data_IF_779601550579
#
_entry.id   IF_779601550579
#
_cell.length_a   1.000
_cell.length_b   1.000
_cell.length_c   1.000
_cell.angle_alpha   90.00
_cell.angle_beta   90.00
_cell.angle_gamma   90.00
#
_symmetry.space_group_name_H-M   'P 1'
#
loop_
_entity.id
_entity.type
_entity.pdbx_description
1 polymer ?
#
# COMPACT_ATOMS: atom_id res chain seq x y z
N UNK A 1 18.01 -1.70 -14.95
CA UNK A 1 16.88 -1.63 -15.76
C UNK A 1 16.35 -2.81 -16.06
N UNK A 2 15.15 -3.11 -15.83
CA UNK A 2 14.48 -4.29 -15.97
C UNK A 2 14.61 -5.21 -17.25
N UNK A 3 14.60 -6.46 -17.38
CA UNK A 3 14.59 -6.90 -18.74
C UNK A 3 13.84 -8.60 -18.71
N UNK A 4 13.55 -8.75 -19.43
CA UNK A 4 12.47 -9.86 -20.11
C UNK A 4 12.78 -11.61 -19.20
N UNK A 5 14.28 -11.38 -18.26
CA UNK A 5 14.52 -12.50 -17.59
C UNK A 5 15.24 -11.86 -16.21
N UNK A 6 15.18 -10.51 -15.94
CA UNK A 6 15.62 -9.85 -14.92
C UNK A 6 14.35 -8.74 -14.25
N UNK A 7 13.87 -8.61 -13.55
CA UNK A 7 13.02 -7.42 -12.90
C UNK A 7 13.46 -7.13 -11.57
N UNK A 8 14.15 -5.28 -12.02
CA UNK A 8 14.90 -4.90 -10.87
C UNK A 8 13.87 -4.24 -10.02
N UNK A 9 14.62 -4.31 -8.57
CA UNK A 9 13.71 -3.99 -7.49
C UNK A 9 14.17 -2.27 -7.28
N UNK A 10 13.60 -1.62 -7.33
CA UNK A 10 13.78 -0.02 -7.18
C UNK A 10 14.14 0.14 -5.43
N UNK A 11 14.44 -0.20 -5.20
CA UNK A 11 14.67 -0.31 -3.34
C UNK A 11 15.99 -0.55 -2.72
N UNK A 12 16.72 0.00 -2.06
CA UNK A 12 17.97 -0.20 -1.60
C UNK A 12 17.67 -1.56 -0.65
N UNK A 13 18.78 -2.15 -0.40
CA UNK A 13 18.62 -3.66 0.47
C UNK A 13 18.61 -3.42 1.50
N UNK A 14 18.86 -2.13 2.78
CA UNK A 14 18.60 -1.93 3.80
C UNK A 14 17.21 -1.27 3.80
N UNK A 15 16.36 -1.17 2.93
CA UNK A 15 14.51 -0.48 3.35
C UNK A 15 14.11 -1.82 2.87
N UNK A 16 14.71 -2.72 2.02
CA UNK A 16 14.02 -4.65 1.13
C UNK A 16 13.79 -4.94 3.14
N UNK A 17 15.19 -4.81 3.59
CA UNK A 17 15.18 -5.68 4.84
C UNK A 17 14.20 -5.10 6.08
N UNK A 18 13.82 -3.86 5.92
CA UNK A 18 13.00 -3.17 7.33
C UNK A 18 11.83 -3.48 6.83
N UNK A 19 11.12 -3.31 5.34
CA UNK A 19 9.99 -3.95 5.26
C UNK A 19 9.86 -6.03 5.50
N UNK A 20 11.16 -6.21 5.12
CA UNK A 20 11.11 -7.59 5.57
C UNK A 20 10.24 -7.87 7.01
N UNK A 21 11.25 -7.37 8.06
CA UNK A 21 11.28 -7.36 8.92
C UNK A 21 9.08 -6.95 9.38
N UNK A 22 8.78 -6.25 8.81
CA UNK A 22 7.05 -6.31 9.20
C UNK A 22 6.65 -6.75 8.55
N UNK A 23 6.82 -7.71 7.34
CA UNK A 23 6.33 -8.54 6.64
C UNK A 23 6.33 -9.96 7.22
N UNK A 24 7.39 -10.25 8.02
CA UNK A 24 7.58 -11.48 8.61
C UNK A 24 7.12 -11.89 9.98
N UNK A 25 6.66 -11.06 10.61
CA UNK A 25 5.30 -11.02 11.36
C UNK A 25 3.87 -10.70 11.09
N UNK A 26 3.96 -10.62 10.24
CA UNK A 26 2.88 -10.78 9.36
C UNK A 26 2.34 -12.19 8.62
N UNK A 27 3.69 -12.84 8.11
CA UNK A 27 3.61 -13.84 7.71
C UNK A 27 2.73 -14.24 6.04
N UNK A 28 2.78 -13.40 4.97
CA UNK A 28 1.09 -13.14 4.22
C UNK A 28 1.59 -14.22 2.98
N UNK A 29 0.55 -14.59 3.21
CA UNK A 29 0.25 -15.67 1.43
C UNK A 29 -0.91 -14.74 0.55
N UNK A 30 -1.82 -13.61 0.77
CA UNK A 30 -2.56 -12.85 -0.15
C UNK A 30 -1.83 -11.43 0.52
N UNK A 31 -1.24 -10.69 -0.67
CA UNK A 31 -0.84 -9.17 -0.28
C UNK A 31 -1.68 -8.75 -1.88
N UNK A 32 -1.35 -6.81 -1.46
CA UNK A 32 -1.97 -6.25 -2.15
C UNK A 32 -0.32 -5.33 -2.40
N UNK A 33 0.07 -5.05 -3.91
CA UNK A 33 0.64 -3.90 -3.93
C UNK A 33 0.29 -2.89 -4.89
N UNK A 34 0.91 -1.93 -4.74
CA UNK A 34 -0.01 -0.28 -5.02
C UNK A 34 0.91 0.44 -5.61
N UNK A 35 1.41 0.80 -6.74
CA UNK A 35 2.46 1.36 -7.17
C UNK A 35 3.65 -0.07 -7.63
N UNK A 36 3.47 -0.33 -9.00
CA UNK A 36 4.39 -1.61 -9.81
C UNK A 36 5.47 -1.11 -10.39
N UNK A 37 5.61 0.53 -10.58
CA UNK A 37 6.89 0.82 -11.74
C UNK A 37 7.02 -0.44 -12.43
N UNK A 38 8.41 -1.22 -12.24
CA UNK A 38 8.87 -2.34 -13.63
C UNK A 38 8.63 -3.15 -12.86
N UNK A 39 7.96 -3.53 -11.86
CA UNK A 39 7.45 -4.76 -11.27
C UNK A 39 9.23 -5.74 -10.18
N UNK A 40 9.83 -5.20 -10.07
CA UNK A 40 11.14 -5.93 -9.46
C UNK A 40 10.27 -6.24 -8.21
N UNK A 41 10.12 -5.11 -6.94
CA UNK A 41 9.04 -5.53 -5.91
C UNK A 41 7.82 -6.38 -5.60
N UNK A 42 7.15 -6.48 -7.24
CA UNK A 42 5.76 -7.38 -7.60
C UNK A 42 6.49 -8.63 -7.21
N UNK A 43 7.59 -8.88 -8.30
CA UNK A 43 8.12 -10.16 -8.33
C UNK A 43 8.91 -10.92 -6.82
N UNK A 44 9.76 -9.62 -6.29
CA UNK A 44 10.24 -10.07 -4.52
C UNK A 44 9.72 -10.89 -4.01
N UNK A 45 8.29 -9.79 -3.66
CA UNK A 45 7.19 -10.31 -2.49
C UNK A 45 6.86 -11.59 -2.36
N UNK A 46 6.63 -11.71 -4.26
CA UNK A 46 6.27 -13.75 -4.59
C UNK A 46 6.65 -14.45 -3.90
N UNK A 47 8.33 -14.11 -4.33
CA UNK A 47 9.16 -15.39 -4.40
C UNK A 47 9.73 -15.47 -2.59
N UNK A 48 9.70 -13.97 -2.05
CA UNK A 48 10.13 -13.99 -0.89
C UNK A 48 9.45 -14.48 0.13
N UNK A 49 7.92 -14.41 -0.18
CA UNK A 49 6.76 -15.03 1.15
C UNK A 49 6.18 -16.19 0.14
N UNK A 50 6.61 -16.92 -0.71
CA UNK A 50 5.70 -17.58 -1.41
C UNK A 50 4.10 -17.50 -1.48
N UNK A 51 3.75 -16.34 -1.82
CA UNK A 51 2.53 -16.08 -2.06
C UNK A 51 1.81 -16.30 -2.87
N UNK A 52 0.06 -16.87 -2.61
CA UNK A 52 -0.35 -17.25 -3.27
C UNK A 52 -0.71 -16.55 -4.06
N UNK A 53 -1.23 -15.83 -3.79
CA UNK A 53 -1.98 -14.33 -4.63
C UNK A 53 -1.73 -12.74 -4.00
N UNK A 54 -1.00 -12.18 -5.08
CA UNK A 54 -0.90 -11.15 -5.07
C UNK A 54 -1.44 -10.30 -6.37
N UNK A 55 -2.29 -9.11 -6.02
CA UNK A 55 -2.72 -8.70 -6.59
C UNK A 55 -1.98 -7.00 -6.56
N UNK A 56 -1.43 -6.93 -8.04
CA UNK A 56 -0.68 -5.35 -7.67
C UNK A 56 -1.41 -4.23 -8.86
N UNK A 57 -1.36 -2.88 -8.63
CA UNK A 57 -2.03 -2.22 -9.10
C UNK A 57 -0.89 -0.82 -9.57
N UNK A 58 -1.00 -0.16 -10.99
CA UNK A 58 -0.79 0.61 -11.17
C UNK A 58 -1.11 1.40 -12.23
N UNK A 59 -1.25 3.28 -11.91
CA UNK A 59 -1.89 4.15 -12.95
C UNK A 59 -0.74 3.93 -14.11
N UNK A 60 -0.02 3.32 -14.76
CA UNK A 60 1.00 3.40 -15.83
C UNK A 60 -0.49 1.84 -17.10
N UNK A 61 -0.14 2.40 -18.02
CA UNK A 61 -0.83 1.60 -18.86
C UNK A 61 -0.33 0.16 -19.11
N UNK A 62 1.08 0.08 -18.87
CA UNK A 62 1.45 -1.25 -18.73
C UNK A 62 2.99 -1.62 -17.99
N UNK A 63 3.61 -2.62 -17.72
CA UNK A 63 4.79 -3.08 -17.65
C UNK A 63 5.39 -3.79 -17.98
N UNK A 64 5.75 -3.64 -19.76
CA UNK A 64 5.67 -4.86 -20.12
C UNK A 64 6.68 -6.21 -20.07
N UNK A 65 8.03 -5.71 -19.05
CA UNK A 65 9.13 -5.96 -19.27
C UNK A 65 8.10 -7.39 -17.85
N UNK A 66 8.03 -6.86 -16.89
CA UNK A 66 6.79 -7.53 -15.86
C UNK A 66 5.73 -8.54 -16.44
N UNK A 67 4.86 -8.07 -17.72
CA UNK A 67 4.01 -9.04 -18.13
C UNK A 67 4.76 -9.70 -18.89
N UNK A 68 5.85 -9.98 -19.71
CA UNK A 68 6.79 -11.25 -20.05
C UNK A 68 7.23 -11.74 -19.51
N UNK A 69 7.45 -11.28 -17.87
CA UNK A 69 8.02 -12.26 -17.02
C UNK A 69 7.41 -13.24 -15.81
N UNK A 70 6.04 -12.65 -16.08
CA UNK A 70 4.54 -13.49 -15.39
C UNK A 70 4.27 -14.21 -16.06
N UNK A 71 4.15 -14.31 -17.38
CA UNK A 71 4.07 -15.45 -18.51
C UNK A 71 4.89 -16.46 -18.80
N UNK A 72 5.94 -16.17 -19.16
CA UNK A 72 7.50 -16.94 -19.01
C UNK A 72 7.34 -18.13 -17.96
N UNK A 73 7.19 -17.28 -16.30
CA UNK A 73 7.53 -18.01 -15.59
C UNK A 73 6.01 -18.39 -14.88
N UNK A 74 5.54 -18.67 -15.37
CA UNK A 74 3.70 -19.16 -15.74
C UNK A 74 3.16 -19.09 -14.09
N UNK A 75 3.54 -17.27 -13.71
CA UNK A 75 3.36 -16.73 -12.79
C UNK A 75 1.66 -16.23 -12.26
N UNK A 76 0.98 -16.09 -13.38
CA UNK A 76 -0.30 -15.36 -13.87
C UNK A 76 -1.35 -15.95 -12.84
N UNK A 77 -1.69 -17.16 -12.12
CA UNK A 77 -2.29 -17.48 -11.36
C UNK A 77 -2.01 -16.81 -9.79
N UNK A 78 -0.99 -16.72 -9.72
CA UNK A 78 -0.14 -15.61 -8.20
C UNK A 78 -0.20 -14.86 -8.26
N UNK A 79 0.08 -14.00 -9.62
CA UNK A 79 0.21 -12.40 -9.42
C UNK A 79 -0.68 -12.02 -11.08
N UNK A 80 -1.44 -11.23 -10.51
CA UNK A 80 -2.50 -10.39 -11.06
C UNK A 80 -2.09 -8.96 -11.00
N UNK A 81 -1.93 -8.18 -12.40
CA UNK A 81 -1.23 -6.74 -12.46
C UNK A 81 -2.84 -6.36 -13.19
N UNK A 82 -3.44 -5.31 -12.32
CA UNK A 82 -4.30 -4.13 -12.97
C UNK A 82 -3.82 -3.16 -13.22
N UNK A 83 -3.44 -2.69 -14.82
CA UNK A 83 -3.08 -1.20 -15.51
C UNK A 83 -4.25 -0.38 -15.32
N UNK A 84 -3.03 0.98 -15.57
CA UNK A 84 -4.31 2.15 -15.71
C UNK A 84 -5.52 2.28 -14.34
N UNK A 85 -4.95 2.05 -13.39
CA UNK A 85 -5.66 1.87 -11.93
C UNK A 85 -5.33 3.06 -11.02
N UNK A 86 -5.90 4.25 -11.20
CA UNK A 86 -5.43 4.91 -10.17
C UNK A 86 -6.08 4.63 -8.71
N UNK A 87 -5.21 5.40 -7.43
CA UNK A 87 -5.34 5.36 -6.20
C UNK A 87 -6.97 5.81 -6.10
N UNK A 88 -7.52 6.67 -6.99
CA UNK A 88 -8.29 6.99 -6.31
C UNK A 88 -9.75 6.72 -7.04
N UNK A 89 -9.61 5.72 -7.59
CA UNK A 89 -10.40 4.57 -8.35
C UNK A 89 -11.03 3.42 -7.52
N UNK A 90 -11.77 4.16 -6.42
CA UNK A 90 -12.03 3.29 -5.29
C UNK A 90 -13.24 2.06 -5.73
N UNK A 91 -13.67 2.09 -7.30
CA UNK A 91 -14.50 0.92 -7.99
C UNK A 91 -13.66 0.07 -8.74
N UNK A 92 -13.00 0.40 -9.63
CA UNK A 92 -11.92 -0.33 -9.99
C UNK A 92 -11.40 -1.57 -9.24
N UNK A 93 -10.54 -0.49 -8.22
CA UNK A 93 -10.01 -0.90 -6.92
C UNK A 93 -10.53 -1.87 -6.22
N UNK A 94 -12.18 -1.99 -5.76
CA UNK A 94 -12.73 -2.85 -5.12
C UNK A 94 -13.12 -4.01 -6.28
N UNK A 95 -13.50 -3.75 -7.16
CA UNK A 95 -13.58 -5.00 -8.46
C UNK A 95 -12.78 -6.01 -8.33
N UNK A 96 -11.46 -5.05 -8.48
CA UNK A 96 -10.39 -6.16 -8.82
C UNK A 96 -9.82 -6.86 -7.67
N UNK A 97 -9.94 -6.46 -6.56
CA UNK A 97 -9.82 -7.22 -5.56
C UNK A 97 -10.52 -8.31 -4.74
N UNK A 98 -12.00 -7.52 -5.13
CA UNK A 98 -12.83 -8.90 -5.26
C UNK A 98 -13.27 -10.11 -6.18
N UNK A 99 -12.58 -9.88 -7.15
CA UNK A 99 -12.68 -10.69 -8.21
C UNK A 99 -11.02 -11.36 -8.04
N UNK A 100 -9.78 -11.00 -7.39
CA UNK A 100 -8.81 -11.90 -7.71
C UNK A 100 -8.54 -12.41 -5.97
N UNK A 101 -9.17 -12.13 -4.90
CA UNK A 101 -9.51 -12.43 -3.28
C UNK A 101 -10.92 -13.26 -3.44
N UNK A 102 -11.91 -12.68 -3.91
CA UNK A 102 -13.19 -13.37 -3.14
C UNK A 102 -14.15 -13.46 -1.95
N UNK A 103 -13.31 -14.13 -0.93
CA UNK A 103 -14.42 -14.30 0.18
C UNK A 103 -12.76 -14.29 1.53
N UNK A 104 -12.10 -14.26 1.03
CA UNK A 104 -10.32 -14.43 1.44
C UNK A 104 -10.27 -12.81 1.61
N UNK A 105 -9.71 -12.85 3.54
CA UNK A 105 -8.58 -11.63 3.16
C UNK A 105 -7.64 -11.35 2.95
N UNK A 106 -6.64 -10.51 2.91
CA UNK A 106 -5.82 -10.00 2.84
C UNK A 106 -4.53 -9.90 3.65
N UNK A 107 -3.79 -10.02 3.68
CA UNK A 107 -2.87 -10.25 5.11
C UNK A 107 -1.71 -8.85 5.08
N UNK A 108 -1.29 -8.31 3.93
CA UNK A 108 -0.77 -7.16 3.97
C UNK A 108 -0.82 -6.52 2.41
N UNK A 109 -0.66 -5.09 3.15
CA UNK A 109 -1.24 -4.20 1.79
C UNK A 109 0.58 -3.37 1.86
N UNK A 110 1.06 -3.22 0.50
CA UNK A 110 2.51 -2.17 0.64
C UNK A 110 1.56 -1.21 -0.67
N UNK A 111 2.04 0.10 -0.08
CA UNK A 111 1.38 1.07 -0.89
C UNK A 111 2.55 2.17 -1.18
N UNK A 112 2.88 2.06 -2.37
CA UNK A 112 4.26 2.46 -2.83
C UNK A 112 4.01 3.79 -4.20
N UNK A 113 2.71 4.25 -4.44
CA UNK A 113 2.45 5.02 -5.77
C UNK A 113 2.83 6.73 -5.73
N UNK A 114 1.93 7.19 -5.05
CA UNK A 114 1.69 8.60 -5.47
C UNK A 114 2.51 9.43 -4.28
N UNK A 115 2.25 9.23 -3.72
CA UNK A 115 2.87 10.14 -1.49
C UNK A 115 1.92 11.26 -1.98
N UNK A 116 0.79 11.02 -2.25
CA UNK A 116 -0.08 12.18 -1.98
C UNK A 116 -1.47 11.48 -0.88
N UNK A 117 -1.92 12.80 -0.38
CA UNK A 117 -2.54 12.61 0.86
C UNK A 117 -4.21 12.22 0.63
N UNK A 118 -4.35 12.71 -0.46
CA UNK A 118 -6.03 12.61 -1.23
C UNK A 118 -6.04 11.04 -1.97
N UNK A 119 -4.90 11.29 -2.92
CA UNK A 119 -5.00 8.89 -3.12
C UNK A 119 -4.45 8.55 -2.34
N UNK A 120 -3.51 8.45 -1.62
CA UNK A 120 -3.08 7.12 -0.62
C UNK A 120 -4.27 7.08 0.54
N UNK A 121 -4.78 8.08 0.98
CA UNK A 121 -6.35 7.89 1.95
C UNK A 121 -7.07 7.45 1.06
N UNK A 122 -7.66 8.06 0.10
CA UNK A 122 -8.61 7.14 -1.01
C UNK A 122 -8.17 5.56 -1.07
N UNK A 123 -7.07 5.07 -1.44
CA UNK A 123 -7.03 3.99 -1.61
C UNK A 123 -6.84 3.27 -0.37
N UNK A 124 -6.14 4.18 0.72
CA UNK A 124 -6.29 3.25 2.07
C UNK A 124 -7.29 2.57 2.49
N UNK A 125 -8.38 3.89 2.56
CA UNK A 125 -10.38 3.53 2.91
C UNK A 125 -10.83 2.57 2.06
N UNK A 126 -9.90 2.60 0.79
CA UNK A 126 -10.80 1.20 0.13
C UNK A 126 -10.57 -0.06 -0.19
N UNK A 127 -9.11 -0.54 0.85
CA UNK A 127 -8.55 -1.23 0.15
C UNK A 127 -8.14 -2.19 2.02
N UNK A 128 -8.14 -0.99 2.73
CA UNK A 128 -7.60 -1.32 4.36
C UNK A 128 -8.99 -2.42 4.97
N UNK A 129 -10.47 -2.20 4.73
CA UNK A 129 -11.54 -3.39 4.75
C UNK A 129 -11.12 -4.70 4.52
N UNK A 130 -10.05 -4.94 3.93
CA UNK A 130 -9.73 -5.99 3.17
C UNK A 130 -9.04 -7.02 4.05
N UNK A 131 -8.19 -6.49 4.60
CA UNK A 131 -6.81 -6.75 5.65
C UNK A 131 -8.02 -7.91 6.67
N UNK A 132 -6.65 -9.18 6.72
CA UNK A 132 -7.65 -9.43 8.23
C UNK A 132 -7.35 -9.05 9.14
N UNK A 133 -8.08 -9.30 10.26
CA UNK A 133 -7.44 -8.89 11.79
C UNK A 133 -5.65 -9.16 12.31
N UNK A 134 -5.37 -8.49 12.85
CA UNK A 134 -3.27 -8.64 12.25
C UNK A 134 -2.59 -8.59 11.11
N UNK A 135 -3.30 -7.82 10.07
CA UNK A 135 -2.55 -7.54 8.73
C UNK A 135 -2.22 -6.17 9.02
N UNK A 136 -1.24 -6.19 8.11
CA UNK A 136 -0.38 -4.66 7.95
C UNK A 136 -0.45 -4.08 6.78
N UNK A 137 -1.12 -2.42 6.94
CA UNK A 137 -0.81 -1.76 5.53
C UNK A 137 0.26 -0.73 5.99
N UNK A 138 1.31 -0.89 5.13
CA UNK A 138 2.58 -0.53 4.99
C UNK A 138 2.61 1.06 3.99
N UNK A 139 2.62 2.08 4.11
CA UNK A 139 2.36 3.49 3.04
C UNK A 139 4.21 3.79 2.99
N UNK A 140 4.89 3.76 2.05
CA UNK A 140 6.40 3.81 1.59
C UNK A 140 6.44 5.56 1.87
N UNK A 141 7.54 6.15 1.50
CA UNK A 141 7.83 7.85 1.59
C UNK A 141 7.07 8.25 2.25
N UNK A 142 6.60 8.29 3.05
CA UNK A 142 5.93 9.22 4.14
C UNK A 142 5.59 10.59 4.00
N UNK A 143 7.40 10.88 4.33
CA UNK A 143 7.79 12.02 4.26
C UNK A 143 9.05 12.58 3.28
N UNK A 144 8.37 12.37 1.98
CA UNK A 144 9.13 12.76 0.72
C UNK A 144 9.28 13.92 0.52
N UNK A 145 7.64 14.48 0.93
CA UNK A 145 7.85 15.96 0.48
C UNK A 145 8.28 16.57 1.62
N UNK A 146 8.46 16.38 2.86
CA UNK A 146 9.38 16.95 4.09
C UNK A 146 10.96 16.74 3.93
N UNK A 147 11.49 16.22 2.62
CA UNK A 147 12.94 16.46 2.40
C UNK A 147 13.80 17.43 2.16
N UNK A 148 14.64 17.70 2.85
CA UNK A 148 15.88 18.81 2.65
C UNK A 148 16.67 18.45 1.50
N UNK A 149 16.41 17.34 1.26
CA UNK A 149 16.99 17.27 -0.46
C UNK A 149 16.60 18.19 -1.43
N UNK A 150 15.23 18.06 -1.18
CA UNK A 150 14.34 19.38 -2.28
C UNK A 150 15.09 20.58 -2.11
N UNK A 151 15.03 21.13 -3.26
CA UNK A 151 15.49 23.14 -3.23
C UNK A 151 14.15 23.95 -2.78
N UNK A 152 13.96 24.46 -1.47
CA UNK A 152 13.03 25.10 -0.52
C UNK A 152 11.29 25.38 -2.25
N UNK A 153 12.21 25.83 -3.28
CA UNK A 153 11.25 26.73 -4.49
C UNK A 153 10.57 25.57 -4.59
N UNK A 154 11.11 23.87 -4.88
CA UNK A 154 10.49 22.89 -4.77
C UNK A 154 9.37 22.11 -4.33
N UNK A 155 10.18 22.46 -2.49
CA UNK A 155 9.75 21.36 -2.03
C UNK A 155 8.27 22.13 -1.59
N UNK A 156 7.49 23.55 -1.88
CA UNK A 156 6.61 24.36 -1.39
C UNK A 156 5.21 23.51 -2.14
N UNK A 157 5.85 23.11 -3.53
CA UNK A 157 4.58 22.83 -4.14
C UNK A 157 4.14 20.86 -4.65
N UNK A 158 5.60 20.11 -3.25
CA UNK A 158 5.66 19.05 -2.89
C UNK A 158 4.46 18.46 -2.02
N UNK A 159 3.72 17.33 -2.71
CA UNK A 159 2.88 16.85 -2.07
C UNK A 159 3.37 16.29 -0.52
N UNK A 160 2.07 16.63 0.39
CA UNK A 160 2.12 16.15 1.76
C UNK A 160 1.63 14.56 2.23
N UNK A 161 2.24 13.93 3.27
CA UNK A 161 1.38 12.75 3.45
C UNK A 161 0.72 12.19 4.61
N UNK A 162 1.82 13.68 5.53
CA UNK A 162 1.55 13.69 7.03
C UNK A 162 0.41 14.17 7.71
N UNK A 163 -0.52 14.48 6.70
CA UNK A 163 -1.79 14.26 7.29
C UNK A 163 -2.70 13.39 7.26
N UNK A 164 -2.65 12.67 6.83
CA UNK A 164 -2.90 10.88 6.51
C UNK A 164 -2.62 10.60 7.99
N UNK A 165 -1.18 10.55 7.96
CA UNK A 165 -0.28 9.99 9.44
C UNK A 165 -0.85 10.25 10.45
N UNK A 166 -1.73 11.94 10.56
CA UNK A 166 -2.12 12.32 11.50
C UNK A 166 -3.32 11.64 11.93
N UNK A 167 -4.86 11.66 10.91
CA UNK A 167 -5.64 10.68 10.99
C UNK A 167 -5.55 9.25 11.35
N UNK A 168 -4.55 8.89 10.79
CA UNK A 168 -4.42 7.46 11.07
C UNK A 168 -4.13 7.19 12.80
N UNK A 169 -3.17 8.36 13.36
CA UNK A 169 -2.99 8.26 14.49
C UNK A 169 -4.07 8.52 15.67
N UNK A 170 -4.94 9.51 14.80
CA UNK A 170 -6.74 9.91 15.69
C UNK A 170 -7.19 8.42 15.88
N UNK A 171 -7.30 7.85 14.25
CA UNK A 171 -8.12 6.57 14.55
C UNK A 171 -7.21 5.55 15.20
N UNK A 172 -6.46 5.19 15.73
CA UNK A 172 -5.55 4.57 16.69
C UNK A 172 -5.57 4.60 18.10
N UNK A 173 -5.80 6.14 18.59
CA UNK A 173 -6.08 6.56 19.68
C UNK A 173 -7.68 6.56 20.32
N UNK A 174 -8.49 6.67 19.06
CA UNK A 174 -9.66 6.18 19.69
C UNK A 174 -10.23 4.80 19.19
N UNK A 175 -10.23 3.98 18.51
CA UNK A 175 -10.81 3.11 18.32
C UNK A 175 -9.42 2.06 17.52
N UNK A 176 -8.90 1.52 18.66
CA UNK A 176 -8.11 0.27 18.27
C UNK A 176 -8.52 -0.52 17.99
N UNK A 177 -10.28 -0.81 18.03
CA UNK A 177 -11.20 -1.98 17.33
C UNK A 177 -10.66 -1.76 15.70
N UNK A 178 -10.22 -0.59 15.11
CA UNK A 178 -10.08 -0.18 13.52
C UNK A 178 -8.74 -0.48 12.98
N UNK A 179 -7.99 0.39 14.11
CA UNK A 179 -6.64 0.32 13.92
C UNK A 179 -5.61 0.35 15.58
N UNK A 180 -5.27 -0.96 15.37
CA UNK A 180 -4.33 -1.56 16.85
C UNK A 180 -3.59 -0.88 16.74
N UNK A 181 -2.71 -0.58 16.03
CA UNK A 181 -0.99 0.03 16.34
C UNK A 181 -1.09 1.05 15.11
N UNK A 182 -0.17 2.17 15.58
CA UNK A 182 0.22 2.81 14.16
C UNK A 182 2.25 2.52 14.42
N UNK A 183 3.07 1.95 13.43
CA UNK A 183 4.28 2.50 13.61
C UNK A 183 5.27 3.23 12.51
N UNK A 184 5.96 4.11 12.87
CA UNK A 184 6.33 5.41 11.86
C UNK A 184 7.75 5.20 12.08
N UNK A 185 8.45 4.93 10.77
CA UNK A 185 9.90 5.14 10.82
C UNK A 185 10.31 6.23 9.71
N UNK A 186 11.37 6.28 9.18
CA UNK A 186 11.69 7.00 8.56
C UNK A 186 11.63 7.25 7.16
N UNK A 187 11.21 5.99 6.73
CA UNK A 187 10.78 5.79 4.69
C UNK A 187 9.10 5.05 5.14
N UNK A 188 8.64 4.68 5.84
CA UNK A 188 7.42 4.40 5.67
C UNK A 188 6.90 4.09 7.16
N UNK A 189 5.64 3.83 6.99
CA UNK A 189 4.51 3.82 8.16
C UNK A 189 3.59 2.40 8.12
N UNK A 190 3.80 1.81 9.29
CA UNK A 190 2.64 0.53 9.36
C UNK A 190 1.32 1.01 9.98
N UNK A 191 0.39 0.40 9.31
CA UNK A 191 -0.95 0.24 10.05
C UNK A 191 -1.12 -1.32 10.49
N UNK A 192 -1.18 -1.37 12.09
CA UNK A 192 -1.92 -2.52 12.39
C UNK A 192 -3.59 -2.59 12.31
N UNK A 193 -4.19 -3.42 11.35
CA UNK A 193 -5.09 -3.81 11.50
C UNK A 193 -6.02 -4.43 12.88
N UNK A 194 -7.04 -3.69 13.36
CA UNK A 194 -7.92 -3.92 14.56
C UNK A 194 -8.82 -4.73 14.42
N UNK A 195 -9.37 -5.57 15.35
CA UNK A 195 -10.75 -7.00 15.19
C UNK A 195 -11.65 -6.36 14.67
N UNK A 196 -11.88 -4.97 14.38
CA UNK A 196 -13.42 -4.70 14.09
C UNK A 196 -14.52 -5.23 12.64
N UNK A 197 -15.19 -5.04 12.76
CA UNK A 197 -15.97 -5.72 11.42
C UNK A 197 -15.72 -4.13 10.36
N UNK A 198 -15.26 -4.15 9.31
CA UNK A 198 -15.52 -3.21 8.70
C UNK A 198 -16.60 -2.92 7.10
N UNK A 199 -17.24 -1.53 7.13
CA UNK A 199 -17.51 -2.06 5.63
C UNK A 199 -16.79 -1.51 4.26
N UNK A 200 -16.79 -2.83 3.84
CA UNK A 200 -16.14 -2.60 2.34
C UNK A 200 -16.36 -1.80 1.47
N UNK A 201 -17.47 -1.40 1.60
CA UNK A 201 -18.21 -0.09 0.55
C UNK A 201 -17.90 1.02 0.84
N UNK A 202 -17.96 1.69 2.19
CA UNK A 202 -17.79 2.80 2.64
C UNK A 202 -17.05 3.09 3.86
N UNK A 203 -15.89 2.34 3.98
CA UNK A 203 -15.33 2.49 5.13
C UNK A 203 -14.66 3.96 5.27
N UNK A 204 -14.57 5.12 5.99
CA UNK A 204 -13.64 6.08 6.34
C UNK A 204 -13.51 6.37 7.51
N UNK A 205 -12.16 6.72 7.51
CA UNK A 205 -11.69 7.09 8.95
C UNK A 205 -11.81 7.86 9.31
N UNK A 206 -12.50 9.41 8.78
CA UNK A 206 -12.89 10.39 9.16
C UNK A 206 -14.75 9.88 10.00
N UNK A 207 -15.25 8.72 9.89
CA UNK A 207 -15.97 8.33 10.65
C UNK A 207 -15.55 7.59 12.17
N UNK A 208 -14.30 7.95 13.02
CA UNK A 208 -13.69 6.56 13.76
C UNK A 208 -13.24 7.80 14.73
N UNK A 209 -12.31 9.02 14.48
CA UNK A 209 -12.01 9.91 15.29
C UNK A 209 -13.05 11.55 15.19
N UNK A 210 -12.65 12.21 16.37
CA UNK A 210 -13.12 13.52 16.03
C UNK A 210 -11.74 14.43 16.30
N UNK A 211 -11.23 15.21 15.41
CA UNK A 211 -10.66 16.03 15.22
C UNK A 211 -11.20 17.60 16.24
N UNK A 212 -10.25 18.19 17.57
CA UNK A 212 -10.71 18.65 18.09
C UNK A 212 -9.12 19.51 18.60
N UNK A 213 -8.91 21.13 18.19
CA UNK A 213 -8.23 22.11 18.35
C UNK A 213 -6.96 22.07 17.77
N UNK A 214 -7.20 20.93 16.35
CA UNK A 214 -6.66 21.88 15.18
C UNK A 214 -7.33 21.46 13.90
N UNK A 215 -7.20 22.09 12.75
CA UNK A 215 -7.20 21.50 11.22
C UNK A 215 -6.13 20.93 10.64
N UNK A 216 -6.54 19.66 10.12
CA UNK A 216 -5.55 19.02 9.49
C UNK A 216 -5.37 19.68 7.87
N UNK A 217 -4.55 20.42 8.06
CA UNK A 217 -4.15 21.09 6.43
C UNK A 217 -3.99 20.21 5.82
N UNK A 218 -4.73 20.10 4.42
CA UNK A 218 -4.42 19.74 3.17
C UNK A 218 -3.65 20.39 2.35
#
# INVERSE_FOLDING_TARGET
MSTDDVVYVHKDAAFVASINGTLECVRPKRMVEVGVLDGGSTVYWHYQYDLERLAAFDIAADAPHLTRYIERNKLAEAIRVHFGVAQTDRERLRTAIAADFGDDLVDAVVDDASHEYVATKACFETIFPYLRTGGAYIIEDWAWGHSHKWPPAERADMPLMSPLLSELMLVCGHASSVIDKVEINRRFAVIWRGAADLPKDRFRLSEHYTARGFAIAL
#
